data_IF_723756723884
#
_entry.id   IF_723756723884
#
_cell.length_a   1.000
_cell.length_b   1.000
_cell.length_c   1.000
_cell.angle_alpha   90.00
_cell.angle_beta   90.00
_cell.angle_gamma   90.00
#
_symmetry.space_group_name_H-M   'P 1'
#
loop_
_entity.id
_entity.type
_entity.pdbx_description
1 polymer ?
#
# COMPACT_ATOMS: atom_id res chain seq x y z
N UNK A 1 -17.92 2.81 11.57
CA UNK A 1 -16.98 2.20 10.86
C UNK A 1 -17.48 2.66 9.43
N UNK A 2 -17.05 3.25 9.02
CA UNK A 2 -17.39 3.76 7.66
C UNK A 2 -17.43 3.07 6.51
N UNK A 3 -18.67 2.91 5.57
CA UNK A 3 -18.35 1.69 4.36
C UNK A 3 -17.62 2.16 2.79
N UNK A 4 -17.57 1.97 2.30
CA UNK A 4 -16.81 1.93 1.10
C UNK A 4 -17.38 3.09 0.24
N UNK A 5 -18.41 3.16 -0.02
CA UNK A 5 -19.27 4.44 -0.35
C UNK A 5 -19.35 5.81 -0.10
N UNK A 6 -19.38 5.42 1.43
CA UNK A 6 -19.04 6.86 2.09
C UNK A 6 -17.63 7.57 2.14
N UNK A 7 -16.65 6.55 2.10
CA UNK A 7 -15.30 6.90 2.04
C UNK A 7 -14.92 7.60 0.50
N UNK A 8 -15.73 6.78 -0.59
CA UNK A 8 -14.98 7.27 -2.02
C UNK A 8 -15.86 8.68 -2.29
N UNK A 9 -17.12 8.61 -1.30
CA UNK A 9 -17.58 9.72 -2.01
C UNK A 9 -16.60 11.18 -1.29
N UNK A 10 -16.49 10.77 0.11
CA UNK A 10 -15.74 12.16 0.48
C UNK A 10 -14.63 12.43 0.46
N UNK A 11 -13.74 11.39 -1.02
CA UNK A 11 -12.47 11.84 -1.31
C UNK A 11 -13.15 12.45 -2.58
N UNK A 12 -14.11 12.58 -3.27
CA UNK A 12 -14.65 12.98 -4.57
C UNK A 12 -14.51 11.88 -5.54
N UNK A 13 -14.75 10.82 -4.91
CA UNK A 13 -14.75 9.43 -6.02
C UNK A 13 -16.02 9.46 -6.63
N UNK A 14 -16.65 9.07 -7.52
CA UNK A 14 -18.18 8.72 -7.82
C UNK A 14 -18.27 7.08 -7.58
N UNK A 15 -18.63 6.16 -6.16
CA UNK A 15 -19.46 5.02 -6.31
C UNK A 15 -19.40 4.54 -7.87
N UNK A 16 -19.35 3.38 -7.81
CA UNK A 16 -19.76 2.37 -9.17
C UNK A 16 -19.46 1.19 -8.34
N UNK A 17 -20.35 0.08 -8.62
CA UNK A 17 -19.77 -1.26 -7.78
C UNK A 17 -18.98 -1.83 -8.25
N UNK A 18 -18.21 -2.37 -9.37
CA UNK A 18 -16.58 -2.10 -9.76
C UNK A 18 -15.86 -0.88 -8.91
N UNK A 19 -15.78 0.18 -8.42
CA UNK A 19 -15.30 1.06 -7.54
C UNK A 19 -15.18 0.40 -5.97
N UNK A 20 -16.58 0.25 -5.79
CA UNK A 20 -17.09 -0.18 -4.83
C UNK A 20 -16.27 -1.31 -4.00
N UNK A 21 -16.01 -2.57 -4.85
CA UNK A 21 -15.52 -3.84 -4.82
C UNK A 21 -14.18 -4.03 -4.78
N UNK A 22 -13.50 -2.93 -5.49
CA UNK A 22 -11.95 -2.15 -5.18
C UNK A 22 -12.19 -1.93 -3.88
N UNK A 23 -12.38 -0.99 -3.80
CA UNK A 23 -12.32 -0.52 -2.39
C UNK A 23 -12.67 -1.00 -1.05
N UNK A 24 -13.49 -2.40 -0.94
CA UNK A 24 -13.89 -3.21 -0.29
C UNK A 24 -12.61 -3.93 0.34
N UNK A 25 -11.40 -4.70 -0.92
CA UNK A 25 -10.94 -5.24 -0.43
C UNK A 25 -9.70 -4.44 -0.07
N UNK A 26 -9.25 -3.52 -0.80
CA UNK A 26 -7.95 -2.62 -0.49
C UNK A 26 -7.83 -2.04 0.28
N UNK A 27 -8.71 -0.97 0.51
CA UNK A 27 -8.98 -0.32 2.14
C UNK A 27 -8.95 -0.64 3.20
N UNK A 28 -9.09 -1.83 3.30
CA UNK A 28 -9.18 -2.96 4.83
C UNK A 28 -7.91 -4.23 4.86
N UNK A 29 -7.57 -4.50 3.33
CA UNK A 29 -6.20 -5.40 3.61
C UNK A 29 -4.93 -4.67 4.56
N UNK A 30 -4.40 -5.90 5.24
CA UNK A 30 -3.13 -5.35 5.65
C UNK A 30 -1.99 -6.45 4.88
N UNK A 31 -2.36 -6.96 3.89
CA UNK A 31 -1.77 -7.83 3.26
C UNK A 31 -0.83 -6.71 1.84
N UNK A 32 -0.68 -5.70 1.24
CA UNK A 32 0.26 -4.71 1.03
C UNK A 32 -0.14 -5.46 -0.57
N UNK A 33 -1.15 -5.53 -1.12
CA UNK A 33 -1.42 -6.39 -2.13
C UNK A 33 -1.09 -5.51 -3.74
N UNK A 34 -0.57 -6.49 -4.73
CA UNK A 34 -0.46 -5.62 -5.88
C UNK A 34 -1.32 -5.62 -6.83
N UNK A 35 -1.34 -4.61 -7.74
CA UNK A 35 -2.68 -4.79 -8.70
C UNK A 35 -2.99 -5.99 -9.01
N UNK A 36 -2.38 -7.05 -9.16
CA UNK A 36 -2.53 -8.55 -9.92
C UNK A 36 -3.41 -9.13 -8.98
N UNK A 37 -3.23 -9.19 -7.75
CA UNK A 37 -3.57 -9.68 -6.61
C UNK A 37 -4.91 -9.16 -5.76
N UNK A 38 -5.09 -7.62 -6.27
CA UNK A 38 -6.17 -6.72 -6.05
C UNK A 38 -7.24 -7.67 -7.05
N UNK A 39 -7.03 -8.08 -8.50
CA UNK A 39 -7.42 -7.85 -9.36
C UNK A 39 -8.39 -9.69 -9.46
N UNK A 40 -7.52 -10.34 -9.16
CA UNK A 40 -7.70 -12.00 -8.14
C UNK A 40 -8.68 -12.09 -7.39
N UNK A 41 -8.28 -10.96 -6.34
CA UNK A 41 -9.59 -11.13 -5.45
C UNK A 41 -10.29 -10.48 -5.48
N UNK A 42 -10.83 -9.40 -6.42
CA UNK A 42 -11.91 -8.82 -6.29
C UNK A 42 -12.73 -9.09 -7.44
N UNK A 43 -12.24 -10.23 -8.93
CA UNK A 43 -13.35 -10.78 -9.93
C UNK A 43 -13.62 -11.86 -9.20
N UNK A 44 -13.28 -12.68 -8.04
CA UNK A 44 -14.64 -13.51 -6.89
C UNK A 44 -15.23 -13.46 -6.76
N UNK A 45 -15.65 -11.72 -6.52
CA UNK A 45 -17.26 -11.26 -6.38
C UNK A 45 -17.69 -10.28 -8.05
N UNK A 46 -16.94 -9.89 -8.68
CA UNK A 46 -17.05 -8.79 -10.19
C UNK A 46 -16.30 -9.73 -10.89
N UNK A 47 -17.07 -10.61 -12.03
CA UNK A 47 -16.34 -11.87 -12.90
C UNK A 47 -15.66 -11.20 -14.03
N UNK A 48 -16.52 -10.28 -14.49
CA UNK A 48 -16.37 -9.19 -15.46
C UNK A 48 -15.26 -8.13 -15.40
N UNK A 49 -15.26 -7.74 -14.11
CA UNK A 49 -14.13 -6.76 -14.06
C UNK A 49 -12.78 -6.61 -14.59
N UNK A 50 -12.26 -6.29 -15.75
CA UNK A 50 -10.83 -6.53 -16.39
C UNK A 50 -9.92 -5.51 -15.12
N UNK A 51 -8.24 -6.22 -16.07
CA UNK A 51 -7.49 -5.73 -15.30
C UNK A 51 -6.84 -4.09 -15.55
N UNK A 52 -7.71 -3.49 -16.79
CA UNK A 52 -7.45 -2.14 -16.70
C UNK A 52 -8.21 -1.32 -16.03
N UNK A 53 -9.18 -2.16 -15.23
CA UNK A 53 -10.56 -1.22 -14.71
C UNK A 53 -10.07 -1.12 -13.19
N UNK A 54 -9.28 -1.84 -12.51
CA UNK A 54 -8.42 -2.20 -11.40
C UNK A 54 -7.66 -1.58 -11.75
N UNK A 55 -6.40 -1.76 -12.60
CA UNK A 55 -5.20 -0.97 -12.39
C UNK A 55 -5.75 0.67 -12.56
N UNK A 56 -6.63 1.36 -13.13
CA UNK A 56 -7.29 2.30 -13.61
C UNK A 56 -7.85 2.78 -12.07
N UNK A 57 -8.65 2.00 -11.03
CA UNK A 57 -9.19 2.31 -9.90
C UNK A 57 -7.99 2.63 -8.97
N UNK A 58 -7.30 1.77 -9.27
CA UNK A 58 -6.31 1.78 -7.85
C UNK A 58 -5.45 3.03 -7.92
N UNK A 59 -5.20 3.77 -9.21
CA UNK A 59 -4.52 4.61 -9.42
C UNK A 59 -5.47 6.05 -9.19
N UNK A 60 -6.34 6.17 -9.38
CA UNK A 60 -7.30 7.14 -8.73
C UNK A 60 -7.47 7.11 -7.16
N UNK A 61 -7.35 5.78 -6.76
CA UNK A 61 -7.31 5.67 -5.23
C UNK A 61 -6.00 6.08 -4.83
N UNK A 62 -5.01 6.06 -5.16
CA UNK A 62 -3.64 6.74 -4.82
C UNK A 62 -3.60 8.20 -5.09
N UNK A 63 -4.48 8.94 -6.29
CA UNK A 63 -4.21 10.37 -6.33
C UNK A 63 -5.22 10.93 -5.88
N UNK A 64 -6.05 10.31 -4.95
CA UNK A 64 -7.22 11.38 -4.49
C UNK A 64 -6.73 10.71 -2.31
N UNK A 65 -5.33 10.16 -2.27
CA UNK A 65 -5.27 9.84 -1.20
C UNK A 65 -5.69 8.97 -0.40
N UNK A 66 -6.03 7.63 -0.63
CA UNK A 66 -6.86 7.09 -0.10
C UNK A 66 -5.80 5.68 0.01
N UNK A 67 -4.45 5.45 -1.42
CA UNK A 67 -4.05 4.59 -0.89
C UNK A 67 -1.79 5.28 -1.26
N UNK A 68 -1.00 4.51 -0.85
CA UNK A 68 -0.13 4.73 -1.34
C UNK A 68 0.58 3.60 -2.30
N UNK A 69 0.94 4.52 -3.21
CA UNK A 69 2.02 3.04 -4.13
C UNK A 69 2.79 3.18 -3.89
N UNK A 70 3.61 1.60 -3.37
CA UNK A 70 5.05 1.18 -3.21
C UNK A 70 5.88 0.88 -3.96
N UNK A 71 6.59 1.11 -4.50
CA UNK A 71 7.65 0.52 -5.30
C UNK A 71 8.97 -0.19 -4.29
N UNK A 72 8.77 -1.75 -3.66
CA UNK A 72 9.51 -2.51 -2.35
C UNK A 72 10.57 -3.15 -3.52
N UNK A 73 10.69 -3.68 -4.70
CA UNK A 73 11.20 -4.77 -5.44
C UNK A 73 11.52 -4.01 -6.81
N UNK A 74 12.40 -4.35 -7.91
CA UNK A 74 12.54 -4.29 -9.23
C UNK A 74 10.55 -4.63 -9.44
N UNK A 75 10.13 -4.05 -10.69
CA UNK A 75 9.02 -4.54 -10.99
C UNK A 75 7.44 -4.83 -10.54
N UNK A 76 7.86 -4.46 -9.32
CA UNK A 76 6.76 -4.86 -7.73
C UNK A 76 6.30 -3.53 -7.43
N UNK A 77 4.86 -2.91 -7.57
CA UNK A 77 4.51 -2.15 -7.26
C UNK A 77 3.12 -2.73 -5.87
N UNK A 78 2.87 -2.55 -4.82
CA UNK A 78 1.86 -2.80 -3.86
C UNK A 78 1.27 -1.67 -3.49
N UNK A 79 -0.07 -1.66 -2.86
CA UNK A 79 -0.54 -1.08 -2.64
C UNK A 79 -0.88 -1.17 -1.09
N UNK A 80 -1.48 0.54 -0.62
CA UNK A 80 -1.11 0.23 1.27
C UNK A 80 -2.25 1.38 1.86
N UNK A 81 -3.25 1.10 1.84
CA UNK A 81 -4.18 1.89 3.17
C UNK A 81 -3.72 2.83 3.66
N UNK A 82 -2.47 2.63 4.35
CA UNK A 82 -2.02 3.15 5.56
C UNK A 82 -1.50 4.01 4.99
N UNK A 83 -2.10 5.31 4.67
CA UNK A 83 -1.43 6.88 4.12
C UNK A 83 -0.26 7.60 4.91
N UNK A 84 -0.45 7.05 6.34
CA UNK A 84 -0.07 7.82 7.41
C UNK A 84 1.81 7.30 7.15
N UNK A 85 2.76 8.10 7.81
CA UNK A 85 4.32 8.21 7.01
C UNK A 85 4.39 6.79 8.57
N UNK A 86 5.20 5.67 7.45
CA UNK A 86 5.62 4.81 8.21
C UNK A 86 6.93 4.27 7.21
N UNK A 87 7.44 3.09 7.42
CA UNK A 87 8.84 2.28 6.99
C UNK A 87 8.15 1.09 6.23
N UNK A 88 8.87 0.34 5.95
CA UNK A 88 8.24 -1.24 6.29
C UNK A 88 9.52 -2.12 5.87
N UNK A 89 9.31 -3.08 6.46
CA UNK A 89 10.06 -4.30 6.57
C UNK A 89 9.64 -5.62 5.74
N UNK A 90 10.24 -6.29 4.54
CA UNK A 90 9.75 -7.21 3.91
C UNK A 90 10.63 -8.43 4.35
N UNK A 91 9.60 -9.34 4.89
CA UNK A 91 10.77 -11.11 5.93
C UNK A 91 10.81 -12.30 5.06
N UNK A 92 11.44 -13.05 5.08
CA UNK A 92 11.59 -14.22 4.32
C UNK A 92 10.86 -14.66 3.51
N UNK A 93 9.32 -14.61 4.13
CA UNK A 93 8.25 -15.15 3.04
C UNK A 93 7.82 -13.99 2.48
N UNK A 94 8.46 -12.78 2.42
CA UNK A 94 7.97 -11.77 1.32
C UNK A 94 6.92 -10.75 2.14
N UNK A 95 6.49 -11.48 3.43
CA UNK A 95 5.53 -10.57 4.25
C UNK A 95 6.23 -9.08 4.35
N UNK A 96 4.92 -8.18 4.01
CA UNK A 96 5.41 -6.72 4.48
C UNK A 96 4.81 -6.63 5.58
N UNK A 97 5.86 -5.86 6.81
CA UNK A 97 5.61 -5.48 7.95
C UNK A 97 5.56 -3.89 7.94
N UNK A 98 4.53 -3.27 8.18
CA UNK A 98 4.79 -1.73 8.36
C UNK A 98 4.98 -1.45 9.82
N UNK A 99 5.94 -0.54 9.96
CA UNK A 99 7.17 -0.21 11.12
C UNK A 99 6.87 1.38 11.40
N UNK A 100 6.49 1.58 12.34
CA UNK A 100 6.25 2.90 12.85
C UNK A 100 7.66 3.98 12.98
N UNK A 101 6.69 5.16 12.39
CA UNK A 101 7.63 6.05 11.47
C UNK A 101 8.94 6.47 12.78
N UNK A 102 8.80 6.46 13.84
CA UNK A 102 9.57 6.94 14.87
C UNK A 102 10.62 5.74 14.98
N UNK A 103 10.39 4.38 14.90
CA UNK A 103 11.07 3.29 14.96
C UNK A 103 12.87 3.51 14.14
N UNK A 104 12.38 4.30 13.24
CA UNK A 104 13.83 4.26 12.55
C UNK A 104 13.90 5.78 12.22
N UNK A 105 15.23 6.00 12.14
CA UNK A 105 16.05 7.54 12.49
C UNK A 105 16.44 7.53 11.18
N UNK A 106 16.31 8.03 10.01
CA UNK A 106 17.51 8.53 8.60
C UNK A 106 18.15 9.82 9.07
N UNK A 107 19.40 10.16 8.99
CA UNK A 107 20.31 11.02 9.44
C UNK A 107 20.73 11.85 8.19
N UNK A 108 20.65 13.08 7.82
CA UNK A 108 21.73 13.99 6.97
C UNK A 108 20.73 14.06 5.83
N UNK A 109 19.44 13.99 5.76
CA UNK A 109 18.51 14.17 4.61
C UNK A 109 19.16 15.50 4.40
N UNK A 110 18.75 16.59 5.45
CA UNK A 110 18.71 17.73 4.91
C UNK A 110 20.03 18.69 4.58
N UNK A 111 21.04 17.68 4.70
CA UNK A 111 22.29 17.79 3.86
C UNK A 111 22.80 17.50 2.59
N UNK A 112 21.62 17.37 1.94
CA UNK A 112 21.82 16.29 0.44
C UNK A 112 21.78 18.17 -0.26
N UNK A 113 22.76 18.25 -0.92
CA UNK A 113 23.49 19.41 -1.58
C UNK A 113 22.65 19.17 -3.03
N UNK A 114 21.96 20.70 -3.29
CA UNK A 114 21.01 20.79 -4.60
C UNK A 114 19.63 19.92 -4.84
N UNK A 115 18.98 19.70 -3.75
CA UNK A 115 17.61 19.12 -3.51
C UNK A 115 16.94 19.33 -2.31
N UNK A 116 15.66 19.43 -2.04
CA UNK A 116 14.76 19.68 -1.09
C UNK A 116 13.97 18.36 -1.08
N UNK A 117 14.15 18.03 -0.40
CA UNK A 117 13.82 15.89 0.61
C UNK A 117 12.02 16.43 1.02
N UNK A 118 11.22 16.39 -0.31
CA UNK A 118 9.75 16.24 0.13
C UNK A 118 9.55 15.21 1.22
N UNK A 119 9.66 13.78 0.62
CA UNK A 119 9.56 12.91 1.25
C UNK A 119 10.48 11.50 1.34
N UNK A 120 10.11 10.53 2.14
CA UNK A 120 11.23 9.29 2.25
C UNK A 120 10.47 8.26 2.66
N UNK A 121 11.26 7.53 2.75
CA UNK A 121 10.52 5.90 2.98
C UNK A 121 11.74 4.82 3.54
N UNK A 122 11.74 4.27 4.71
CA UNK A 122 12.52 3.03 4.34
C UNK A 122 12.17 2.15 4.56
N UNK A 123 12.75 1.04 3.08
CA UNK A 123 12.76 -0.32 3.21
C UNK A 123 13.54 -1.43 3.66
N UNK A 124 13.10 -1.93 4.94
CA UNK A 124 14.31 -3.23 5.16
C UNK A 124 14.11 -4.41 4.91
N UNK A 125 15.22 -5.36 4.43
CA UNK A 125 14.48 -6.78 4.12
C UNK A 125 15.34 -7.52 5.46
N UNK A 126 14.99 -8.80 6.16
CA UNK A 126 15.42 -9.42 6.96
C UNK A 126 14.64 -10.64 6.69
N UNK A 127 15.26 -11.33 8.02
CA UNK A 127 14.49 -13.01 8.66
C UNK A 127 14.23 -12.33 9.53
N UNK A 128 13.07 -13.29 10.79
CA UNK A 128 12.47 -13.47 11.59
C UNK A 128 13.82 -14.26 12.80
N UNK A 129 14.21 -13.41 13.43
CA UNK A 129 14.62 -14.14 14.71
C UNK A 129 14.55 -15.84 14.92
N UNK A 130 14.88 -16.57 15.30
CA UNK A 130 14.48 -17.82 15.73
C UNK A 130 14.32 -17.58 16.90
N UNK A 131 13.09 -18.43 17.56
CA UNK A 131 12.66 -18.09 18.98
C UNK A 131 14.26 -19.13 19.65
N UNK A 132 14.89 -19.53 19.60
CA UNK A 132 15.81 -20.86 19.54
C UNK A 132 16.90 -19.44 20.07
N UNK A 133 17.30 -18.90 19.05
CA UNK A 133 18.58 -17.91 19.53
C UNK A 133 18.10 -16.62 20.79
N UNK A 134 18.80 -17.36 21.78
CA UNK A 134 18.61 -16.46 22.77
C UNK A 134 20.64 -16.06 22.81
N UNK A 135 20.87 -15.17 22.30
CA UNK A 135 22.02 -14.15 22.29
C UNK A 135 22.23 -13.10 23.47
#
# INVERSE_FOLDING_TARGET
VRDSVTILQEHGIQPSAQRVAVADYVLKTIEHPSADVVWTRVKARVPYISRATVYNTLNLFVEKGLLRALALAEDSVVFDPNVERHHHLVDESGTIHDIPWDKVQVCNIETLKGFEIHDYQVVMRGVRKSARRKS
#
